data_IF_816530167885
#
_entry.id   IF_816530167885
#
_cell.length_a   1.000
_cell.length_b   1.000
_cell.length_c   1.000
_cell.angle_alpha   90.00
_cell.angle_beta   90.00
_cell.angle_gamma   90.00
#
_symmetry.space_group_name_H-M   'P 1'
#
loop_
_entity.id
_entity.type
_entity.pdbx_description
1 polymer ?
#
# COMPACT_ATOMS: atom_id res chain seq x y z
N UNK A 1 8.71 15.29 26.36
CA UNK A 1 8.78 15.49 25.98
C UNK A 1 9.16 16.18 25.26
N UNK A 2 9.78 16.33 25.08
CA UNK A 2 10.01 16.25 24.27
C UNK A 2 10.00 15.65 23.07
N UNK A 3 9.14 15.40 22.82
CA UNK A 3 8.89 14.23 21.95
C UNK A 3 8.85 14.43 20.23
N UNK A 4 8.85 15.07 19.89
CA UNK A 4 9.25 15.40 18.58
C UNK A 4 10.53 15.43 18.48
N UNK A 5 11.36 15.79 19.41
CA UNK A 5 12.40 15.44 19.47
C UNK A 5 13.07 13.88 19.59
N UNK A 6 12.21 13.31 19.80
CA UNK A 6 12.31 11.85 19.54
C UNK A 6 12.35 11.42 18.40
N UNK A 7 11.83 11.96 17.21
CA UNK A 7 11.87 11.59 16.18
C UNK A 7 13.28 12.34 14.97
N UNK A 8 14.12 11.17 15.15
CA UNK A 8 15.40 11.23 14.48
C UNK A 8 14.70 11.89 12.71
N UNK A 9 15.87 12.45 12.53
CA UNK A 9 15.54 13.29 11.22
C UNK A 9 15.61 12.05 10.22
N UNK A 10 16.52 10.88 10.60
CA UNK A 10 16.74 9.62 9.96
C UNK A 10 15.63 8.59 9.27
N UNK A 11 14.57 9.18 10.45
CA UNK A 11 13.37 8.21 10.44
C UNK A 11 12.76 9.01 9.36
N UNK A 12 12.18 10.62 9.22
CA UNK A 12 12.03 11.19 8.24
C UNK A 12 12.41 10.85 6.97
N UNK A 13 13.48 10.61 7.08
CA UNK A 13 14.43 10.46 5.72
C UNK A 13 14.25 9.43 4.80
N UNK A 14 14.27 8.13 5.89
CA UNK A 14 13.44 7.04 5.67
C UNK A 14 11.92 6.75 5.34
N UNK A 15 11.50 7.77 5.99
CA UNK A 15 10.09 7.45 5.57
C UNK A 15 9.63 8.03 4.16
N UNK A 16 10.41 8.89 3.95
CA UNK A 16 10.50 9.54 2.24
C UNK A 16 10.65 8.78 1.25
N UNK A 17 11.93 7.70 1.29
CA UNK A 17 12.51 7.16 0.31
C UNK A 17 11.90 6.02 0.61
N UNK A 18 10.87 5.75 1.16
CA UNK A 18 10.07 4.62 1.07
C UNK A 18 9.52 3.83 -0.54
N UNK A 19 9.66 2.58 -1.08
CA UNK A 19 9.50 2.67 -2.13
C UNK A 19 8.08 2.02 -2.23
N UNK A 20 7.09 2.15 -2.91
CA UNK A 20 5.80 1.79 -3.42
C UNK A 20 5.57 1.12 -4.29
N UNK A 21 4.73 0.31 -4.41
CA UNK A 21 3.84 -0.48 -5.35
C UNK A 21 2.51 0.25 -5.94
N UNK A 22 2.36 0.65 -6.65
CA UNK A 22 0.99 0.64 -7.01
C UNK A 22 0.48 -0.61 -8.01
N UNK A 23 -0.62 -1.14 -7.74
CA UNK A 23 -1.44 -2.11 -8.41
C UNK A 23 -2.45 -1.60 -8.81
N UNK A 24 -3.24 -1.18 -10.38
CA UNK A 24 -4.01 -1.09 -10.66
C UNK A 24 -4.05 -2.07 -12.38
N UNK A 25 -4.81 -2.31 -12.94
CA UNK A 25 -5.25 -2.27 -13.87
C UNK A 25 -5.41 -1.12 -15.08
N UNK A 26 -5.59 -0.45 -14.28
CA UNK A 26 -6.20 0.85 -14.88
C UNK A 26 -4.83 1.98 -14.94
N UNK A 27 -4.69 2.04 -16.35
CA UNK A 27 -3.20 3.26 -16.12
C UNK A 27 -3.32 4.23 -16.01
N UNK A 28 -4.33 4.90 -15.51
CA UNK A 28 -4.93 6.34 -15.55
C UNK A 28 -4.87 6.31 -13.98
N UNK A 29 -5.46 5.36 -13.14
CA UNK A 29 -5.64 5.05 -11.90
C UNK A 29 -4.14 5.09 -11.12
N UNK A 30 -3.37 4.57 -11.74
CA UNK A 30 -1.96 4.41 -11.36
C UNK A 30 -1.42 5.41 -11.08
N UNK A 31 -1.25 6.58 -12.12
CA UNK A 31 -0.89 7.80 -12.52
C UNK A 31 -1.54 8.77 -11.50
N UNK A 32 -2.87 8.50 -11.19
CA UNK A 32 -3.54 9.67 -10.08
C UNK A 32 -2.94 9.00 -8.86
N UNK A 33 -2.95 7.56 -8.18
CA UNK A 33 -2.10 7.35 -6.83
C UNK A 33 -1.08 7.45 -7.11
N UNK A 34 0.06 7.78 -7.98
CA UNK A 34 1.27 7.96 -7.71
C UNK A 34 1.53 9.19 -7.97
N UNK A 35 0.55 10.50 -8.58
CA UNK A 35 0.85 11.51 -8.47
C UNK A 35 -0.02 11.98 -7.01
N UNK A 36 -0.83 11.33 -6.53
CA UNK A 36 -1.43 11.53 -4.85
C UNK A 36 -0.54 11.42 -3.67
N UNK A 37 0.83 10.70 -4.14
CA UNK A 37 1.78 9.71 -3.00
C UNK A 37 2.79 10.67 -3.28
N UNK A 38 3.36 11.19 -4.90
CA UNK A 38 4.38 11.99 -4.71
C UNK A 38 3.74 13.59 -3.77
N UNK A 39 2.28 13.96 -4.41
CA UNK A 39 2.07 15.65 -3.70
C UNK A 39 2.43 14.97 -1.65
N UNK A 40 2.14 13.81 -1.05
CA UNK A 40 2.02 13.42 -0.08
C UNK A 40 3.75 13.88 0.35
N UNK A 41 4.70 13.47 -0.54
CA UNK A 41 5.94 13.62 -0.10
C UNK A 41 6.49 11.81 -0.66
N UNK A 42 6.28 10.94 -0.90
CA UNK A 42 6.71 9.83 -1.30
C UNK A 42 7.10 9.61 -3.04
N UNK A 43 8.21 9.93 -3.42
CA UNK A 43 9.01 10.41 -4.85
C UNK A 43 8.69 8.36 -5.39
N UNK A 44 9.07 7.76 -4.35
CA UNK A 44 9.50 5.91 -4.88
C UNK A 44 8.30 5.03 -5.18
N UNK A 45 8.05 5.70 -6.30
CA UNK A 45 6.42 4.42 -6.86
C UNK A 45 6.75 4.24 -7.71
N UNK A 46 6.87 2.55 -7.85
CA UNK A 46 6.67 1.59 -9.18
C UNK A 46 5.30 1.33 -9.27
N UNK A 47 4.56 0.64 -10.59
CA UNK A 47 3.49 0.04 -11.34
C UNK A 47 3.45 -1.02 -11.78
N UNK A 48 2.50 -1.86 -11.59
CA UNK A 48 1.91 -3.11 -11.94
C UNK A 48 0.62 -2.74 -12.47
N UNK A 49 0.82 -3.56 -13.46
CA UNK A 49 -0.72 -4.01 -14.28
C UNK A 49 -1.75 -4.86 -13.65
N UNK A 50 -1.11 -5.71 -12.66
CA UNK A 50 -2.05 -6.88 -12.16
C UNK A 50 -0.98 -7.52 -10.97
N UNK A 51 -1.77 -8.55 -10.64
CA UNK A 51 -1.42 -9.15 -9.10
C UNK A 51 -0.38 -9.58 -9.43
N UNK A 52 -0.22 -10.35 -10.97
CA UNK A 52 0.84 -11.68 -11.13
C UNK A 52 1.72 -10.54 -11.30
N UNK A 53 2.06 -9.72 -12.31
CA UNK A 53 2.96 -8.78 -12.23
C UNK A 53 3.48 -8.04 -10.75
N UNK A 54 2.52 -7.67 -10.27
CA UNK A 54 3.05 -6.73 -9.20
C UNK A 54 4.06 -8.53 -8.06
N UNK A 55 3.19 -9.62 -8.08
CA UNK A 55 4.16 -10.32 -7.15
C UNK A 55 5.36 -10.84 -7.93
N UNK A 56 5.72 -10.70 -9.22
CA UNK A 56 6.97 -10.70 -9.85
C UNK A 56 8.12 -9.68 -9.10
N UNK A 57 7.59 -8.49 -9.45
CA UNK A 57 8.41 -7.22 -9.18
C UNK A 57 8.64 -7.21 -7.35
N UNK A 58 7.55 -7.65 -6.71
CA UNK A 58 8.00 -8.29 -5.50
C UNK A 58 8.99 -8.81 -4.56
N UNK A 59 8.87 -9.91 -5.51
CA UNK A 59 10.09 -11.00 -5.67
C UNK A 59 11.13 -10.62 -5.64
N UNK A 60 11.47 -9.80 -6.69
CA UNK A 60 12.73 -9.07 -7.87
C UNK A 60 13.48 -8.18 -6.81
N UNK A 61 12.53 -7.32 -6.16
CA UNK A 61 13.29 -6.09 -5.71
C UNK A 61 12.51 -5.79 -4.29
N UNK A 62 13.26 -4.94 -3.39
CA UNK A 62 12.54 -5.03 -2.03
C UNK A 62 11.82 -3.39 -2.33
N UNK A 63 10.76 -3.79 -1.69
CA UNK A 63 9.34 -2.50 -1.55
C UNK A 63 9.21 -2.76 -0.07
N UNK A 64 8.61 -1.02 0.43
CA UNK A 64 7.78 -1.36 1.81
C UNK A 64 6.36 -1.05 1.60
N UNK A 65 5.76 -0.76 0.41
CA UNK A 65 4.10 -0.64 0.99
C UNK A 65 3.97 -1.25 -0.70
N UNK A 66 2.38 -1.49 -0.49
CA UNK A 66 2.01 -1.72 -1.76
C UNK A 66 0.43 -1.53 -1.80
N UNK A 67 0.03 -0.48 -2.53
CA UNK A 67 -1.14 0.03 -2.95
C UNK A 67 -2.01 -0.89 -3.79
N UNK A 68 -3.17 -1.38 -3.58
CA UNK A 68 -3.33 -2.80 -4.81
C UNK A 68 -4.74 -2.46 -4.51
N UNK A 69 -5.40 -2.27 -6.19
CA UNK A 69 -6.42 -2.33 -6.35
C UNK A 69 -7.10 -4.29 -6.40
N UNK A 70 -8.74 -3.97 -6.04
CA UNK A 70 -9.21 -5.00 -5.69
C UNK A 70 -9.58 -6.18 -6.91
N UNK A 71 -9.72 -5.42 -7.97
CA UNK A 71 -10.40 -6.32 -9.15
C UNK A 71 -10.27 -5.89 -10.11
N UNK A 72 -8.76 -6.99 -10.32
CA UNK A 72 -8.22 -7.00 -11.74
C UNK A 72 -7.72 -8.47 -12.31
N UNK A 73 -7.61 -8.26 -13.87
CA UNK A 73 -7.21 -9.49 -14.23
C UNK A 73 -6.59 -10.24 -13.44
N UNK A 74 -6.63 -11.51 -14.42
CA UNK A 74 -5.33 -12.69 -13.95
C UNK A 74 -4.82 -12.69 -12.85
N UNK A 75 -4.40 -11.74 -11.64
CA UNK A 75 -4.72 -11.96 -10.21
C UNK A 75 -5.00 -10.99 -9.73
N UNK A 76 -6.15 -11.31 -8.93
CA UNK A 76 -6.82 -10.18 -8.44
C UNK A 76 -6.32 -9.96 -6.75
N UNK A 77 -6.69 -8.35 -6.72
CA UNK A 77 -6.24 -7.64 -5.22
C UNK A 77 -6.08 -8.61 -3.63
N UNK A 78 -7.27 -9.18 -3.87
CA UNK A 78 -6.87 -10.76 -2.93
C UNK A 78 -6.64 -11.50 -2.94
N UNK A 79 -5.78 -12.00 -4.08
CA UNK A 79 -5.30 -13.58 -4.39
C UNK A 79 -3.36 -12.65 -4.23
N UNK A 80 -3.31 -11.68 -4.73
CA UNK A 80 -2.42 -10.83 -4.62
C UNK A 80 -1.93 -10.98 -2.72
N UNK A 81 -3.06 -10.67 -2.19
CA UNK A 81 -2.45 -10.08 -0.61
C UNK A 81 -2.02 -11.95 0.19
N UNK A 82 -2.99 -12.69 -0.85
CA UNK A 82 -2.94 -14.00 -0.01
C UNK A 82 -1.68 -14.55 -0.97
N UNK A 83 -0.95 -14.36 -1.88
CA UNK A 83 0.53 -14.88 -2.43
C UNK A 83 1.95 -13.91 -1.35
N UNK A 84 1.34 -12.49 -1.14
CA UNK A 84 2.06 -12.10 -0.03
C UNK A 84 2.04 -11.84 1.48
N UNK A 85 0.86 -12.52 1.74
CA UNK A 85 0.90 -13.35 3.64
C UNK A 85 1.49 -14.76 3.79
N UNK A 86 1.47 -15.18 2.19
CA UNK A 86 2.08 -16.42 2.40
C UNK A 86 3.92 -16.84 2.05
N UNK A 87 3.98 -15.88 1.87
CA UNK A 87 5.34 -16.08 1.03
C UNK A 87 6.61 -15.42 2.29
N UNK A 88 7.21 -15.84 3.22
CA UNK A 88 8.16 -15.72 4.19
C UNK A 88 8.86 -14.14 3.81
N UNK A 89 9.44 -13.89 3.18
CA UNK A 89 10.36 -12.55 2.39
C UNK A 89 9.18 -11.50 2.01
N UNK A 90 7.54 -11.55 2.14
CA UNK A 90 6.80 -10.89 1.63
C UNK A 90 5.91 -10.80 2.75
N UNK A 91 5.94 -11.26 3.63
CA UNK A 91 4.60 -11.36 4.40
C UNK A 91 4.22 -10.14 5.40
N UNK A 92 5.71 -9.57 5.46
CA UNK A 92 5.51 -8.26 6.52
C UNK A 92 5.13 -7.15 5.58
N UNK A 93 5.13 -7.02 4.31
CA UNK A 93 4.58 -6.12 3.92
C UNK A 93 3.57 -5.39 4.06
N UNK A 94 2.58 -3.83 4.36
CA UNK A 94 1.79 -3.71 4.30
C UNK A 94 0.81 -3.71 3.29
N UNK A 95 -0.26 -3.59 2.81
CA UNK A 95 -0.82 -4.31 1.51
C UNK A 95 -1.75 -3.25 2.08
N UNK A 96 -2.37 -2.04 1.24
CA UNK A 96 -3.27 -1.15 1.17
C UNK A 96 -4.60 -0.95 0.18
N UNK A 97 -5.74 -2.22 0.54
CA UNK A 97 -6.56 -2.26 -0.51
C UNK A 97 -7.36 -1.28 -1.44
N UNK A 98 -7.58 -1.15 -2.24
CA UNK A 98 -8.12 -0.01 -3.23
C UNK A 98 -9.30 -0.84 -3.98
N UNK A 99 -10.48 -0.13 -3.31
CA UNK A 99 -11.98 -0.44 -3.59
C UNK A 99 -13.12 0.42 -4.29
N UNK A 100 -13.45 0.14 -5.43
CA UNK A 100 -14.64 1.22 -5.68
C UNK A 100 -16.03 1.25 -4.95
N UNK A 101 -16.02 0.35 -4.41
CA UNK A 101 -17.45 0.43 -3.37
C UNK A 101 -17.18 -0.13 -2.15
N UNK A 102 -17.53 0.52 -0.99
CA UNK A 102 -17.35 0.14 0.55
C UNK A 102 -18.19 -0.86 0.56
N UNK A 103 -18.48 -2.35 0.02
CA UNK A 103 -19.04 -3.69 0.62
C UNK A 103 -18.61 -3.77 1.85
N UNK A 104 -19.86 -4.09 3.29
CA UNK A 104 -18.98 -4.60 3.94
C UNK A 104 -18.23 -6.12 3.91
N UNK A 105 -18.70 -7.37 3.01
CA UNK A 105 -18.46 -8.16 2.74
C UNK A 105 -16.75 -8.11 1.71
N UNK A 106 -16.46 -7.26 1.47
CA UNK A 106 -14.81 -6.48 1.47
C UNK A 106 -14.21 -6.33 2.28
N UNK A 107 -14.41 -5.22 2.52
CA UNK A 107 -13.72 -5.05 4.23
C UNK A 107 -13.91 -5.60 4.76
N UNK A 108 -14.37 -6.78 5.54
CA UNK A 108 -14.40 -7.74 6.36
C UNK A 108 -13.71 -8.98 5.39
N UNK A 109 -13.09 -9.44 4.44
CA UNK A 109 -12.81 -10.08 4.05
C UNK A 109 -11.40 -9.28 3.95
N UNK A 110 -10.88 -8.15 3.53
CA UNK A 110 -9.47 -7.39 3.30
C UNK A 110 -8.77 -7.54 4.71
N UNK A 111 -9.37 -7.07 5.96
CA UNK A 111 -9.62 -7.40 7.23
C UNK A 111 -8.60 -8.77 7.80
N UNK A 112 -9.47 -10.06 7.46
CA UNK A 112 -9.47 -11.28 7.47
C UNK A 112 -8.20 -11.69 6.81
N UNK A 113 -8.39 -11.62 5.97
CA UNK A 113 -7.13 -11.54 4.96
C UNK A 113 -5.35 -11.21 5.28
N UNK A 114 -5.37 -10.16 6.57
CA UNK A 114 -4.44 -9.54 6.78
C UNK A 114 -3.85 -8.37 6.25
N UNK A 115 -4.88 -7.74 5.54
CA UNK A 115 -4.77 -6.18 4.42
C UNK A 115 -4.55 -5.16 5.41
N UNK A 116 -3.58 -4.34 5.78
CA UNK A 116 -3.13 -3.53 6.55
C UNK A 116 -4.04 -1.87 6.93
N UNK A 117 -5.11 -1.89 5.71
CA UNK A 117 -5.91 -0.82 5.77
C UNK A 117 -7.06 -1.27 3.87
N UNK A 118 -7.79 -0.46 3.79
CA UNK A 118 -8.48 -0.43 2.77
C UNK A 118 -9.03 0.85 2.80
N UNK A 119 -9.26 1.25 1.40
CA UNK A 119 -9.65 2.88 0.56
C UNK A 119 -10.63 2.66 -0.10
N UNK A 120 -11.81 3.45 -0.29
CA UNK A 120 -13.09 3.56 -1.50
C UNK A 120 -12.51 4.59 -2.32
N UNK A 121 -12.58 4.41 -3.27
CA UNK A 121 -12.67 5.38 -4.84
C UNK A 121 -13.37 5.96 -5.10
N UNK A 122 -14.11 7.38 -5.76
CA UNK A 122 -12.74 8.12 -5.33
C UNK A 122 -12.19 8.72 -4.12
N UNK A 123 -10.95 8.86 -3.68
CA UNK A 123 -10.68 9.48 -2.31
C UNK A 123 -9.20 10.80 -3.36
N UNK A 124 -9.24 11.61 -1.83
CA UNK A 124 -8.50 12.78 -1.98
C UNK A 124 -6.91 12.21 -1.57
N UNK A 125 -6.11 13.42 -1.46
CA UNK A 125 -5.13 13.47 -1.63
C UNK A 125 -5.08 13.13 0.56
N UNK A 126 -5.48 13.91 1.13
CA UNK A 126 -5.93 13.56 2.56
C UNK A 126 -6.42 12.58 3.06
N UNK A 127 -7.27 11.90 2.49
CA UNK A 127 -7.62 10.42 2.71
C UNK A 127 -6.51 9.08 2.38
N UNK A 128 -5.64 9.54 1.20
CA UNK A 128 -4.90 8.67 1.29
C UNK A 128 -3.12 8.65 2.15
N UNK A 129 -3.30 10.08 2.79
CA UNK A 129 -2.56 10.22 3.57
C UNK A 129 -2.53 9.41 4.84
N UNK A 130 -3.50 9.83 5.37
CA UNK A 130 -4.12 9.66 6.63
C UNK A 130 -4.11 8.15 6.70
N UNK A 131 -4.22 7.20 5.70
CA UNK A 131 -4.06 5.83 5.64
C UNK A 131 -3.02 5.25 5.57
N UNK A 132 -2.19 5.67 5.15
CA UNK A 132 -0.79 5.71 4.83
C UNK A 132 0.24 5.82 6.24
N UNK A 133 -0.40 6.95 6.53
CA UNK A 133 0.03 7.45 8.22
C UNK A 133 -0.10 6.34 8.75
N UNK A 134 -1.49 6.11 9.14
CA UNK A 134 -2.23 5.04 10.26
C UNK A 134 -1.77 3.87 10.24
N UNK A 135 -1.35 3.28 8.87
CA UNK A 135 -0.77 1.71 8.61
C UNK A 135 0.95 2.43 9.07
N UNK A 136 1.71 2.75 8.47
CA UNK A 136 2.70 3.30 9.43
C UNK A 136 3.12 2.99 10.74
N UNK A 137 1.87 3.98 11.14
CA UNK A 137 1.89 4.16 12.94
C UNK A 137 1.71 3.09 13.38
N UNK A 138 0.95 1.98 12.94
CA UNK A 138 0.82 0.78 13.51
C UNK A 138 2.08 -0.26 13.10
N UNK A 139 2.85 0.01 11.86
CA UNK A 139 4.11 -1.23 12.14
C UNK A 139 4.62 -0.27 13.04
N UNK A 140 5.09 0.81 13.19
CA UNK A 140 6.42 1.22 14.19
C UNK A 140 5.91 0.54 15.60
N UNK A 141 4.74 0.99 16.04
CA UNK A 141 4.30 -0.30 17.63
C UNK A 141 3.96 -1.12 17.50
N UNK A 142 4.37 -2.09 16.45
CA UNK A 142 4.41 -3.52 16.15
C UNK A 142 5.76 -3.71 16.48
N UNK A 143 6.62 -2.87 16.14
CA UNK A 143 8.33 -3.08 15.80
C UNK A 143 9.35 -3.57 17.37
#
# INVERSE_FOLDING_TARGET
HNLCILFPLEDYAMSADMKFLVVDDFSTMRRIVRGLLKEIGYNNCEEAEDGAEALNMLRAAKYDFVVSDINMPNMTGFELLKAIKEDPALKHLPVLMVTAEARKEDIVLAAQSGAAGYIVKPFTKATLEEKVQKIMQKLAAAA
#
